data_IF_512458464258
#
_entry.id   IF_512458464258
#
_cell.length_a   1.000
_cell.length_b   1.000
_cell.length_c   1.000
_cell.angle_alpha   90.00
_cell.angle_beta   90.00
_cell.angle_gamma   90.00
#
_symmetry.space_group_name_H-M   'P 1'
#
loop_
_entity.id
_entity.type
_entity.pdbx_description
1 polymer ?
#
# COMPACT_ATOMS: atom_id res chain seq x y z
N UNK A 1 -14.70 -15.70 -9.82
CA UNK A 1 -13.68 -15.12 -11.16
C UNK A 1 -13.22 -13.83 -11.11
N UNK A 2 -14.26 -13.19 -10.87
CA UNK A 2 -13.69 -11.57 -11.36
C UNK A 2 -12.29 -11.24 -10.29
N UNK A 3 -12.40 -11.98 -8.95
CA UNK A 3 -10.94 -11.62 -8.00
C UNK A 3 -9.83 -12.38 -8.23
N UNK A 4 -9.84 -13.28 -9.16
CA UNK A 4 -8.35 -14.09 -10.09
C UNK A 4 -7.85 -13.18 -10.93
N UNK A 5 -9.38 -12.59 -11.83
CA UNK A 5 -8.80 -11.55 -12.68
C UNK A 5 -7.94 -10.53 -12.31
N UNK A 6 -8.65 -10.19 -11.26
CA UNK A 6 -7.84 -8.83 -10.57
C UNK A 6 -6.87 -8.85 -9.96
N UNK A 7 -6.68 -10.33 -9.33
CA UNK A 7 -5.10 -10.54 -8.96
C UNK A 7 -4.07 -10.64 -9.85
N UNK A 8 -4.76 -11.51 -11.41
CA UNK A 8 -3.56 -11.24 -12.41
C UNK A 8 -3.35 -9.64 -13.00
N UNK A 9 -3.93 -9.22 -13.14
CA UNK A 9 -4.01 -7.75 -13.50
C UNK A 9 -2.99 -6.91 -12.62
N UNK A 10 -3.09 -6.67 -11.39
CA UNK A 10 -1.88 -6.53 -10.32
C UNK A 10 -0.29 -7.05 -10.43
N UNK A 11 -0.63 -8.46 -10.39
CA UNK A 11 0.99 -9.45 -10.88
C UNK A 11 1.16 -8.56 -12.17
N UNK A 12 0.83 -8.40 -13.65
CA UNK A 12 1.13 -7.66 -14.73
C UNK A 12 1.79 -6.61 -13.94
N UNK A 13 0.84 -5.44 -13.46
CA UNK A 13 1.49 -4.05 -12.67
C UNK A 13 2.86 -4.38 -12.07
N UNK A 14 2.79 -5.06 -11.09
CA UNK A 14 4.10 -5.59 -10.71
C UNK A 14 5.07 -6.01 -11.57
N UNK A 15 4.89 -6.89 -12.58
CA UNK A 15 6.11 -7.57 -13.06
C UNK A 15 6.60 -6.23 -14.52
N UNK A 16 5.78 -5.68 -14.99
CA UNK A 16 5.48 -4.79 -15.72
C UNK A 16 6.23 -3.57 -14.89
N UNK A 17 5.99 -3.13 -13.77
CA UNK A 17 6.80 -2.00 -12.83
C UNK A 17 5.90 -0.88 -13.42
N UNK A 18 4.72 -0.88 -14.16
CA UNK A 18 3.65 0.28 -14.38
C UNK A 18 2.15 0.36 -14.03
N UNK A 19 1.90 1.04 -12.99
CA UNK A 19 0.34 1.10 -13.52
C UNK A 19 -0.08 1.17 -14.69
N UNK A 20 -1.48 0.60 -14.55
CA UNK A 20 -2.89 -0.25 -15.60
C UNK A 20 -3.59 0.79 -15.53
N UNK A 21 -4.17 2.05 -16.32
CA UNK A 21 -5.10 2.49 -16.16
C UNK A 21 -6.35 2.19 -16.07
N UNK A 22 -7.25 3.07 -15.91
CA UNK A 22 -8.84 2.80 -16.10
C UNK A 22 -9.07 1.93 -17.63
N UNK A 23 -8.64 2.87 -18.41
CA UNK A 23 -9.24 2.23 -19.76
C UNK A 23 -8.49 1.18 -20.00
N UNK A 24 -7.41 0.59 -19.85
CA UNK A 24 -6.47 -0.75 -19.74
C UNK A 24 -6.88 -1.52 -18.84
N UNK A 25 -7.69 -1.23 -18.16
CA UNK A 25 -8.64 -2.31 -16.54
C UNK A 25 -9.89 -2.52 -17.70
N UNK A 26 -10.56 -1.39 -18.11
CA UNK A 26 -11.42 -1.85 -18.98
C UNK A 26 -11.29 -2.68 -20.27
N UNK A 27 -10.40 -2.31 -20.80
CA UNK A 27 -10.29 -3.14 -22.37
C UNK A 27 -9.38 -4.80 -21.40
N UNK A 28 -9.10 -4.76 -20.33
CA UNK A 28 -8.70 -6.12 -20.05
C UNK A 28 -10.00 -7.23 -19.41
N UNK A 29 -10.61 -6.04 -19.06
CA UNK A 29 -12.28 -6.81 -18.50
C UNK A 29 -13.32 -6.84 -19.91
N UNK A 30 -12.87 -5.88 -20.83
CA UNK A 30 -14.03 -6.49 -22.14
C UNK A 30 -13.42 -7.90 -22.63
N UNK A 31 -12.23 -8.33 -22.66
CA UNK A 31 -11.76 -9.34 -23.31
C UNK A 31 -12.41 -10.83 -22.26
N UNK A 32 -12.62 -10.58 -21.26
CA UNK A 32 -12.73 -11.34 -19.86
C UNK A 32 -13.87 -11.67 -20.40
N UNK A 33 -14.67 -10.35 -20.26
CA UNK A 33 -16.06 -10.27 -20.36
C UNK A 33 -17.13 -11.19 -21.43
N UNK A 34 -16.37 -10.92 -22.60
CA UNK A 34 -16.73 -11.43 -24.08
C UNK A 34 -16.52 -13.06 -24.23
N UNK A 35 -15.78 -13.85 -23.34
CA UNK A 35 -14.98 -15.50 -22.94
C UNK A 35 -16.17 -16.00 -21.89
N UNK A 36 -16.56 -15.08 -21.35
CA UNK A 36 -17.03 -15.37 -20.23
C UNK A 36 -18.54 -15.43 -19.96
N UNK A 37 -19.42 -14.45 -21.34
CA UNK A 37 -20.69 -14.17 -21.53
C UNK A 37 -21.42 -15.55 -21.30
N UNK A 38 -21.04 -16.86 -21.88
CA UNK A 38 -22.08 -17.44 -21.47
C UNK A 38 -22.28 -18.17 -20.41
N UNK A 39 -21.63 -17.67 -19.42
CA UNK A 39 -21.64 -18.09 -17.96
C UNK A 39 -21.94 -17.00 -16.90
N UNK A 40 -22.70 -15.81 -17.59
CA UNK A 40 -22.76 -14.47 -17.41
C UNK A 40 -24.47 -15.05 -16.54
N UNK A 41 -24.42 -14.08 -15.56
CA UNK A 41 -26.11 -14.08 -15.40
C UNK A 41 -26.80 -12.70 -16.39
N UNK A 42 -27.62 -13.00 -16.70
CA UNK A 42 -28.66 -12.46 -17.83
C UNK A 42 -28.81 -11.50 -17.46
N UNK A 43 -29.37 -11.09 -16.01
CA UNK A 43 -30.01 -10.21 -15.54
C UNK A 43 -28.99 -8.94 -15.76
N UNK A 44 -27.89 -8.71 -15.45
CA UNK A 44 -26.50 -8.45 -14.91
C UNK A 44 -25.74 -7.21 -16.30
N UNK A 45 -25.61 -6.74 -16.34
CA UNK A 45 -24.98 -5.61 -17.13
C UNK A 45 -23.98 -5.59 -17.54
N UNK A 46 -22.89 -5.32 -18.83
CA UNK A 46 -21.66 -5.32 -18.85
C UNK A 46 -20.94 -4.36 -17.64
N UNK A 47 -22.06 -3.46 -17.13
CA UNK A 47 -21.41 -2.09 -16.31
C UNK A 47 -21.52 -2.92 -14.83
N UNK A 48 -23.07 -3.37 -14.90
CA UNK A 48 -22.24 -3.78 -13.29
C UNK A 48 -21.23 -5.06 -12.83
N UNK A 49 -21.12 -5.81 -14.09
CA UNK A 49 -19.54 -7.01 -13.81
C UNK A 49 -18.09 -6.07 -13.49
N UNK A 50 -18.75 -4.80 -15.01
CA UNK A 50 -17.09 -3.95 -14.01
C UNK A 50 -17.40 -3.37 -13.05
N UNK A 51 -17.99 -2.93 -12.63
CA UNK A 51 -17.99 -2.57 -11.24
C UNK A 51 -17.35 -3.20 -10.16
N UNK A 52 -18.04 -4.32 -10.50
CA UNK A 52 -17.75 -5.89 -9.38
C UNK A 52 -16.13 -6.08 -9.42
N UNK A 53 -15.84 -5.71 -10.86
CA UNK A 53 -14.27 -6.29 -11.58
C UNK A 53 -13.27 -4.99 -10.64
N UNK A 54 -13.63 -3.76 -10.89
CA UNK A 54 -13.26 -2.44 -10.11
C UNK A 54 -13.18 -2.71 -8.46
N UNK A 55 -13.53 -2.97 -7.86
CA UNK A 55 -14.27 -3.20 -6.50
C UNK A 55 -13.07 -4.24 -5.79
N UNK A 56 -13.26 -5.75 -6.67
CA UNK A 56 -12.60 -6.60 -6.11
C UNK A 56 -10.85 -6.37 -6.65
N UNK A 57 -10.25 -5.30 -7.48
CA UNK A 57 -9.47 -5.00 -7.96
C UNK A 57 -8.95 -4.13 -7.03
N UNK A 58 -9.59 -2.74 -6.24
CA UNK A 58 -9.52 -2.75 -5.10
C UNK A 58 -8.89 -3.15 -4.18
N UNK A 59 -9.81 -3.94 -3.64
CA UNK A 59 -9.86 -5.06 -2.47
C UNK A 59 -8.57 -5.58 -2.48
N UNK A 60 -8.33 -6.33 -3.55
CA UNK A 60 -6.91 -7.43 -3.80
C UNK A 60 -5.80 -6.43 -3.27
N UNK A 61 -6.07 -5.46 -4.07
CA UNK A 61 -4.84 -4.45 -3.94
C UNK A 61 -4.44 -3.93 -2.51
N UNK A 62 -5.28 -3.73 -1.70
CA UNK A 62 -5.09 -3.65 -0.24
C UNK A 62 -4.91 -4.68 0.34
N UNK A 63 -5.08 -5.74 0.39
CA UNK A 63 -4.49 -6.98 0.62
C UNK A 63 -3.54 -6.87 1.02
N UNK A 64 -2.65 -7.36 -0.77
CA UNK A 64 -1.47 -6.99 -0.92
C UNK A 64 -0.50 -6.03 -0.03
N UNK A 65 -1.23 -4.63 0.13
CA UNK A 65 -0.60 -3.94 0.83
C UNK A 65 -0.28 -4.11 2.02
N UNK A 66 -1.73 -4.63 2.57
CA UNK A 66 -1.13 -5.15 3.99
C UNK A 66 -0.63 -6.40 4.42
N UNK A 67 -0.49 -6.92 3.47
CA UNK A 67 0.40 -7.92 4.10
C UNK A 67 2.21 -7.86 4.12
N UNK A 68 2.24 -6.77 2.83
CA UNK A 68 3.96 -6.31 2.88
C UNK A 68 3.92 -5.31 3.72
N UNK A 69 3.13 -4.77 4.80
CA UNK A 69 3.55 -4.35 6.03
C UNK A 69 3.27 -4.82 7.19
N UNK A 70 2.74 -6.12 7.29
CA UNK A 70 2.64 -6.93 8.39
C UNK A 70 3.75 -7.89 8.31
N UNK A 71 4.47 -8.31 7.22
CA UNK A 71 6.21 -8.29 7.17
C UNK A 71 7.14 -7.49 7.01
N UNK A 72 6.76 -6.14 7.13
CA UNK A 72 7.67 -5.06 7.53
C UNK A 72 7.49 -4.87 8.89
N UNK A 73 6.31 -5.02 9.48
CA UNK A 73 6.49 -5.18 10.88
C UNK A 73 7.28 -6.01 11.51
N UNK A 74 7.26 -7.63 11.17
CA UNK A 74 7.97 -8.53 11.89
C UNK A 74 9.58 -8.00 11.71
N UNK A 75 9.78 -7.94 10.14
CA UNK A 75 11.09 -7.55 10.52
C UNK A 75 11.85 -5.97 11.34
N UNK A 76 10.75 -5.25 11.47
CA UNK A 76 11.06 -3.79 12.50
C UNK A 76 11.07 -4.08 13.64
N UNK A 77 10.40 -5.27 14.25
CA UNK A 77 10.53 -5.58 15.60
C UNK A 77 11.38 -6.86 16.13
N UNK A 78 11.96 -7.35 14.66
CA UNK A 78 13.36 -8.44 14.90
C UNK A 78 14.60 -8.15 14.80
N UNK A 79 14.73 -7.53 13.67
CA UNK A 79 15.56 -6.46 13.36
C UNK A 79 16.76 -5.39 14.13
N UNK A 80 17.95 -5.25 13.98
CA UNK A 80 18.49 -4.06 15.00
C UNK A 80 17.76 -2.68 14.44
N UNK A 81 17.56 -2.10 15.03
CA UNK A 81 16.70 -0.49 14.62
C UNK A 81 17.49 0.22 14.25
N UNK A 82 17.47 0.87 12.91
CA UNK A 82 18.82 1.92 12.52
C UNK A 82 19.14 2.94 13.36
N UNK A 83 20.54 3.37 13.30
CA UNK A 83 21.24 4.14 14.09
C UNK A 83 20.42 5.57 14.91
N UNK A 84 20.01 6.07 13.11
CA UNK A 84 19.15 7.52 13.22
C UNK A 84 18.22 7.27 13.97
N UNK A 85 17.34 6.16 14.53
CA UNK A 85 16.33 5.65 15.47
C UNK A 85 16.50 6.32 16.65
N UNK A 86 17.94 6.22 17.13
CA UNK A 86 18.80 6.66 18.53
C UNK A 86 18.29 8.17 18.66
N UNK A 87 17.56 9.26 17.60
CA UNK A 87 17.51 10.62 17.86
C UNK A 87 16.39 11.00 18.44
N UNK A 88 15.28 9.73 18.75
CA UNK A 88 14.17 9.63 19.70
C UNK A 88 13.92 8.58 20.66
N UNK A 89 13.61 9.44 21.86
CA UNK A 89 13.50 8.78 23.13
C UNK A 89 12.70 7.57 23.56
N UNK A 90 11.87 7.44 22.82
CA UNK A 90 10.58 6.23 23.25
C UNK A 90 10.84 5.14 22.18
N UNK A 91 10.60 3.79 22.59
CA UNK A 91 10.74 2.98 21.93
C UNK A 91 9.58 2.91 20.51
N UNK A 92 8.53 2.95 20.96
CA UNK A 92 7.73 3.21 19.60
C UNK A 92 7.67 4.31 18.39
N UNK A 93 8.37 5.62 18.49
CA UNK A 93 8.68 6.28 17.44
C UNK A 93 10.12 5.94 16.90
N UNK A 94 11.09 4.89 17.98
CA UNK A 94 12.29 4.08 17.07
C UNK A 94 11.31 2.85 16.23
N UNK A 95 10.63 2.25 16.55
CA UNK A 95 10.30 0.78 16.10
C UNK A 95 9.30 1.58 14.63
N UNK A 96 8.27 2.86 14.39
CA UNK A 96 8.12 2.99 13.65
C UNK A 96 9.37 3.78 12.37
N UNK A 97 10.35 3.89 12.53
CA UNK A 97 11.64 4.67 12.00
C UNK A 97 12.04 3.42 11.47
N UNK A 98 12.02 2.25 12.04
CA UNK A 98 12.34 0.58 12.13
C UNK A 98 11.50 0.39 10.37
N UNK A 99 10.57 0.23 11.26
CA UNK A 99 9.27 -0.39 10.00
C UNK A 99 8.78 0.63 8.68
N UNK A 100 9.85 1.59 8.73
CA UNK A 100 9.83 2.97 7.70
C UNK A 100 11.08 2.39 6.61
N UNK A 101 12.12 1.79 7.25
CA UNK A 101 13.06 1.21 6.58
C UNK A 101 13.05 -0.19 5.81
N UNK A 102 11.97 -0.92 6.69
CA UNK A 102 11.97 -2.41 6.17
C UNK A 102 10.75 -1.99 5.41
N UNK A 103 9.95 -0.88 5.28
CA UNK A 103 8.93 -0.83 4.13
C UNK A 103 9.72 -0.50 3.00
N UNK A 104 10.86 0.45 3.33
CA UNK A 104 11.62 0.64 1.90
C UNK A 104 12.17 -0.39 1.12
N UNK A 105 12.97 -1.17 2.36
CA UNK A 105 13.79 -2.55 1.80
C UNK A 105 12.97 -3.33 1.07
N UNK A 106 11.83 -3.50 1.52
CA UNK A 106 10.45 -4.49 0.24
C UNK A 106 10.26 -3.69 -0.93
N UNK A 107 10.11 -2.84 -0.54
CA UNK A 107 9.82 -2.04 -2.11
C UNK A 107 10.85 -1.27 -3.12
N UNK A 108 12.26 -1.70 -2.52
CA UNK A 108 13.47 -1.56 -3.41
C UNK A 108 13.59 -0.17 -3.32
N UNK A 109 13.96 0.37 -4.93
CA UNK A 109 13.63 1.94 -5.35
C UNK A 109 12.51 2.54 -5.15
N UNK A 110 11.14 1.88 -5.34
CA UNK A 110 9.86 2.48 -5.41
C UNK A 110 9.80 3.53 -3.48
N UNK A 111 8.94 4.05 -3.97
CA UNK A 111 8.45 4.84 -2.78
C UNK A 111 7.36 3.55 -2.10
N UNK A 112 7.31 3.57 -0.78
CA UNK A 112 5.89 2.65 -0.13
C UNK A 112 5.09 3.35 0.33
N UNK A 113 4.12 2.32 0.48
CA UNK A 113 2.74 3.08 1.25
C UNK A 113 2.72 2.72 2.13
N UNK A 114 2.38 3.94 3.04
CA UNK A 114 2.25 3.75 5.09
C UNK A 114 0.81 4.24 5.04
N UNK A 115 -0.76 3.62 5.77
CA UNK A 115 -1.68 4.46 5.96
C UNK A 115 -1.72 5.04 7.32
N UNK A 116 -1.62 6.12 7.92
CA UNK A 116 -2.04 6.45 9.07
C UNK A 116 -2.86 5.63 9.78
N UNK A 117 -3.69 5.13 9.80
CA UNK A 117 -4.60 3.98 10.05
C UNK A 117 -4.29 2.71 10.27
N UNK A 118 -3.30 2.37 9.74
CA UNK A 118 -2.22 1.35 9.63
C UNK A 118 -1.11 1.49 10.90
N UNK A 119 -0.54 2.48 10.57
CA UNK A 119 0.16 2.94 12.21
C UNK A 119 -0.74 3.28 13.39
N UNK A 120 -1.69 3.67 13.24
CA UNK A 120 -2.52 3.97 14.64
C UNK A 120 -2.88 2.07 15.02
N UNK A 121 -3.39 1.36 14.27
CA UNK A 121 -3.25 0.18 14.24
C UNK A 121 -2.31 -0.93 15.05
N UNK A 122 -0.99 -0.27 14.31
CA UNK A 122 -0.11 -1.53 14.68
C UNK A 122 0.63 -0.76 16.10
N UNK A 123 0.24 0.47 16.83
CA UNK A 123 1.25 1.08 17.15
C UNK A 123 0.02 0.93 18.91
N UNK A 124 -1.16 1.07 18.26
CA UNK A 124 -2.30 0.83 19.82
C UNK A 124 -2.81 2.41 19.74
N UNK A 125 -2.86 3.45 18.96
CA UNK A 125 -3.56 4.61 19.27
C UNK A 125 -4.69 4.66 18.95
N UNK A 126 -5.37 5.45 20.02
CA UNK A 126 -7.06 5.65 20.23
C UNK A 126 -7.44 6.22 18.46
N UNK A 127 -6.70 7.36 18.26
CA UNK A 127 -6.15 8.18 16.51
C UNK A 127 -5.63 8.05 15.40
N UNK A 128 -6.60 8.16 14.65
CA UNK A 128 -4.81 8.18 13.52
C UNK A 128 -4.81 9.56 13.47
N UNK A 129 -5.11 10.44 13.98
CA UNK A 129 -4.56 12.15 14.37
C UNK A 129 -3.05 11.62 14.76
N UNK A 130 -2.98 11.45 15.83
CA UNK A 130 -1.61 10.86 16.43
C UNK A 130 -0.75 9.99 15.63
N UNK A 131 -1.08 9.18 15.20
CA UNK A 131 -0.73 8.16 14.10
C UNK A 131 -0.04 9.48 12.73
N UNK A 132 -0.69 10.67 12.48
CA UNK A 132 -0.56 11.18 11.38
C UNK A 132 0.70 12.04 11.47
N UNK A 133 0.87 13.08 13.04
CA UNK A 133 1.36 13.53 13.75
C UNK A 133 2.80 12.57 13.71
N UNK A 134 2.74 11.68 13.86
CA UNK A 134 3.88 11.32 14.79
C UNK A 134 4.73 10.64 12.49
N UNK A 135 4.19 10.32 11.84
CA UNK A 135 4.40 10.60 10.00
C UNK A 135 4.80 11.70 9.67
N UNK A 136 4.01 12.92 10.18
CA UNK A 136 4.72 14.01 9.89
C UNK A 136 5.77 14.92 10.72
N UNK A 137 5.75 14.17 12.03
CA UNK A 137 7.11 14.16 12.48
C UNK A 137 8.37 13.73 12.17
N UNK A 138 8.47 12.66 11.46
CA UNK A 138 9.62 11.79 10.52
C UNK A 138 10.11 12.50 9.67
N UNK A 139 8.51 12.91 8.82
CA UNK A 139 8.94 13.84 7.68
C UNK A 139 9.69 15.03 7.89
N UNK A 140 9.38 16.11 8.81
CA UNK A 140 9.85 17.43 9.29
C UNK A 140 11.41 16.90 9.41
N UNK A 141 11.55 15.75 10.34
CA UNK A 141 12.99 15.62 11.07
C UNK A 141 14.12 14.73 9.58
N UNK A 142 13.66 14.65 8.17
CA UNK A 142 13.76 14.85 7.16
C UNK A 142 14.60 12.70 7.24
N UNK A 143 13.88 11.53 8.42
CA UNK A 143 13.95 10.36 8.09
C UNK A 143 13.24 10.15 6.86
N UNK A 144 11.59 10.11 6.38
CA UNK A 144 10.95 10.09 5.48
C UNK A 144 10.66 11.45 4.49
N UNK A 145 10.57 10.97 3.28
CA UNK A 145 10.04 12.03 2.46
C UNK A 145 8.72 11.70 1.81
N UNK A 146 7.63 12.63 1.36
CA UNK A 146 6.23 12.43 1.37
C UNK A 146 6.76 12.46 -0.23
N UNK A 147 6.72 11.53 -0.77
CA UNK A 147 6.76 11.33 -2.76
C UNK A 147 5.50 11.89 -3.25
N UNK A 148 3.89 11.27 -2.81
CA UNK A 148 3.14 11.42 -2.92
C UNK A 148 1.88 11.44 -1.95
N UNK A 149 1.31 12.57 -2.04
CA UNK A 149 0.27 12.99 -0.56
C UNK A 149 -0.95 12.19 -0.83
N UNK A 150 -1.17 11.30 -0.29
CA UNK A 150 -2.46 11.09 0.14
C UNK A 150 -3.47 11.86 0.39
N UNK A 151 -4.75 11.81 0.05
CA UNK A 151 -5.98 12.40 0.32
C UNK A 151 -6.64 11.59 0.71
N UNK A 152 -8.05 12.20 1.76
CA UNK A 152 -9.16 11.04 2.14
C UNK A 152 -9.81 11.55 0.66
N UNK A 153 -10.05 12.16 0.11
CA UNK A 153 -11.18 12.85 -1.14
C UNK A 153 -11.18 11.32 -1.66
N UNK A 154 -9.63 11.03 -2.06
CA UNK A 154 -8.92 9.87 -3.34
C UNK A 154 -9.39 8.48 -2.56
N UNK A 155 -9.23 8.53 -1.61
CA UNK A 155 -9.19 7.42 -0.51
C UNK A 155 -7.55 6.70 -1.00
N UNK A 156 -6.99 7.55 -0.87
CA UNK A 156 -4.93 7.12 -1.20
C UNK A 156 -4.59 7.35 -0.21
N UNK A 157 -3.65 6.61 0.38
CA UNK A 157 -2.62 6.47 1.68
C UNK A 157 -1.21 7.02 1.11
N UNK A 158 -0.48 8.17 1.50
CA UNK A 158 0.79 8.75 1.48
C UNK A 158 1.60 7.71 0.65
N UNK A 159 2.18 8.17 -0.05
CA UNK A 159 3.76 7.43 -0.49
C UNK A 159 4.76 8.12 0.34
N UNK A 160 5.95 7.30 0.53
CA UNK A 160 7.02 7.84 1.09
C UNK A 160 8.02 7.43 0.61
N UNK A 161 9.50 7.95 1.11
CA UNK A 161 10.75 7.61 0.35
C UNK A 161 11.76 7.47 1.94
N UNK A 162 12.38 6.26 2.27
CA UNK A 162 12.71 6.39 3.63
C UNK A 162 14.47 7.35 2.88
N UNK A 163 14.99 8.03 4.09
CA UNK A 163 16.36 9.13 3.08
C UNK A 163 17.58 8.87 3.42
N UNK A 164 17.64 7.68 4.66
CA UNK A 164 18.77 7.61 5.74
C UNK A 164 19.09 6.28 5.33
N UNK A 165 20.70 5.95 5.06
CA UNK A 165 21.13 4.65 4.31
C UNK A 165 20.19 3.24 4.71
N UNK A 166 20.18 2.30 3.84
CA UNK A 166 18.97 0.93 4.46
C UNK A 166 20.21 0.44 5.23
N UNK A 167 21.04 0.00 4.75
CA UNK A 167 21.90 -0.55 5.73
C UNK A 167 23.12 0.29 6.66
N UNK A 168 23.39 -0.56 7.85
CA UNK A 168 23.85 0.34 9.48
C UNK A 168 25.21 -0.47 9.76
#
# INVERSE_FOLDING_TARGET
MLFQLARGVITLEKVENRSISLSERRLIFGQWYERAKPFLRAEKTFDDYLFEFLTSFDGVRHLLDEDVVDEAWVRANTAPLPKVAECFETQSVRLLVGLCRELQRIAGHQPFLLACRTVARLFGHATHTTAASWLRGLASARIIEVVEQGSAQTNRASRYRYIEPLDD
#
